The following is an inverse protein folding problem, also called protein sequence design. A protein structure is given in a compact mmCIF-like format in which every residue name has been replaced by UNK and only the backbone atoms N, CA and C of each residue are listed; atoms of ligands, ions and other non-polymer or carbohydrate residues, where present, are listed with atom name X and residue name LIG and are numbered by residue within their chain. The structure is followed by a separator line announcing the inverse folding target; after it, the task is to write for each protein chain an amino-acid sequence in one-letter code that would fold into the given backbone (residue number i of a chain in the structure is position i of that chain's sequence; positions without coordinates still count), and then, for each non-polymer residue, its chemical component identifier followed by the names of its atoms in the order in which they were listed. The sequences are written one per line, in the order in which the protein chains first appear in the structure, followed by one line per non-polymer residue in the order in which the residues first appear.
data_IF_986790974121
#
_entry.id   IF_986790974121
#
_cell.length_a   1.000
_cell.length_b   1.000
_cell.length_c   1.000
_cell.angle_alpha   90.00
_cell.angle_beta   90.00
_cell.angle_gamma   90.00
#
_symmetry.space_group_name_H-M   'P 1'
#
loop_
_entity.id
_entity.type
_entity.pdbx_description
1 polymer ?
#
# COMPACT_ATOMS: atom_id res chain seq x y z
N UNK A 1 13.46 22.60 27.26
CA UNK A 1 13.81 23.14 26.08
C UNK A 1 13.61 21.92 24.91
N UNK A 2 12.26 22.39 24.75
CA UNK A 2 12.12 21.48 23.55
C UNK A 2 10.97 22.17 22.37
N UNK A 3 12.35 22.16 21.29
CA UNK A 3 11.94 23.24 20.51
C UNK A 3 10.75 22.85 19.73
N UNK A 4 9.72 23.60 19.12
CA UNK A 4 9.02 23.21 17.76
C UNK A 4 9.58 22.31 16.92
N UNK A 5 8.93 20.89 17.22
CA UNK A 5 9.67 20.11 15.68
C UNK A 5 8.98 20.16 14.35
N UNK A 6 9.17 21.33 13.78
CA UNK A 6 8.32 21.80 12.86
C UNK A 6 9.22 20.70 12.07
N UNK A 7 8.14 19.75 11.48
CA UNK A 7 8.19 18.77 10.47
C UNK A 7 8.23 19.16 9.20
N UNK A 8 9.03 18.95 8.29
CA UNK A 8 9.21 19.07 7.11
C UNK A 8 8.86 18.74 6.02
N UNK A 9 7.06 18.37 5.80
CA UNK A 9 6.03 17.92 5.08
C UNK A 9 5.24 18.59 4.69
N UNK A 10 4.74 18.70 3.19
CA UNK A 10 4.60 19.59 2.74
C UNK A 10 2.77 20.13 2.92
N UNK A 11 2.41 19.73 4.47
CA UNK A 11 1.32 19.56 4.61
C UNK A 11 0.18 20.76 4.68
N UNK A 12 0.65 22.37 3.99
CA UNK A 12 0.08 23.47 3.79
C UNK A 12 -0.03 23.49 2.27
N UNK A 13 1.07 22.87 1.41
CA UNK A 13 1.08 23.40 -0.13
C UNK A 13 2.01 21.95 -0.42
N UNK A 14 1.19 21.33 -1.08
CA UNK A 14 2.16 19.97 -1.75
C UNK A 14 1.32 19.92 -3.09
N UNK A 15 3.06 19.88 -3.29
CA UNK A 15 3.40 19.62 -5.00
C UNK A 15 3.89 18.79 -5.54
N UNK A 16 3.21 17.52 -5.54
CA UNK A 16 3.21 15.99 -6.25
C UNK A 16 3.35 16.43 -8.01
N UNK A 17 4.63 16.34 -8.34
CA UNK A 17 4.93 15.80 -10.42
C UNK A 17 4.58 14.95 -10.64
N UNK A 18 3.35 13.85 -10.60
CA UNK A 18 2.85 12.95 -11.20
C UNK A 18 3.53 12.25 -12.72
N UNK A 19 3.69 13.86 -13.39
CA UNK A 19 3.56 13.57 -14.81
C UNK A 19 5.15 13.43 -14.88
N UNK A 20 5.83 14.38 -14.62
CA UNK A 20 7.31 14.15 -14.23
C UNK A 20 7.63 12.75 -13.92
N UNK A 21 7.03 12.16 -12.93
CA UNK A 21 7.52 11.05 -12.31
C UNK A 21 7.34 9.81 -13.64
N UNK A 22 6.73 9.81 -13.77
CA UNK A 22 5.83 9.25 -15.44
C UNK A 22 6.91 9.21 -16.58
N UNK A 23 7.21 10.36 -16.94
CA UNK A 23 7.97 10.76 -18.27
C UNK A 23 9.40 10.28 -17.54
N UNK A 24 9.95 10.18 -16.41
CA UNK A 24 11.46 9.36 -16.24
C UNK A 24 10.65 8.15 -15.81
N UNK A 25 9.64 7.19 -14.94
CA UNK A 25 9.44 5.81 -15.37
C UNK A 25 9.56 5.17 -16.99
N UNK A 26 9.21 5.96 -17.48
CA UNK A 26 8.83 5.58 -19.32
C UNK A 26 10.36 6.17 -19.57
N UNK A 27 11.03 6.81 -19.63
CA UNK A 27 12.81 7.14 -20.33
C UNK A 27 12.23 8.23 -20.94
N UNK A 28 11.65 8.86 -21.24
CA UNK A 28 11.05 10.20 -21.80
C UNK A 28 12.25 11.26 -21.52
N UNK A 29 12.42 11.07 -20.12
CA UNK A 29 13.09 12.23 -19.87
C UNK A 29 14.37 12.19 -18.30
N UNK A 30 15.30 12.87 -18.15
CA UNK A 30 15.71 12.66 -16.67
C UNK A 30 15.30 13.44 -16.00
N UNK A 31 15.44 12.80 -14.83
CA UNK A 31 14.55 13.34 -13.56
C UNK A 31 15.75 14.77 -13.03
N UNK A 32 15.23 15.77 -12.81
CA UNK A 32 15.64 16.69 -12.48
C UNK A 32 15.44 17.56 -11.07
N UNK A 33 14.82 16.06 -10.38
CA UNK A 33 14.68 16.50 -9.11
C UNK A 33 15.07 14.95 -8.47
N UNK A 34 14.60 14.82 -7.11
CA UNK A 34 14.45 13.59 -6.50
C UNK A 34 13.05 13.43 -6.52
N UNK A 35 12.36 12.25 -6.76
CA UNK A 35 10.79 12.02 -6.99
C UNK A 35 10.40 10.88 -5.76
N UNK A 36 9.23 11.27 -4.84
CA UNK A 36 9.54 10.68 -3.24
C UNK A 36 8.48 8.90 -4.02
N UNK A 37 9.20 8.33 -3.30
CA UNK A 37 8.60 6.49 -3.84
C UNK A 37 8.38 5.80 -2.25
N UNK A 38 7.74 5.49 -1.75
CA UNK A 38 7.22 4.61 -0.71
C UNK A 38 6.63 3.02 -1.09
N UNK A 39 6.96 2.16 -1.19
CA UNK A 39 7.12 0.97 -1.47
C UNK A 39 5.41 -0.11 -0.51
N UNK A 40 6.20 0.59 0.90
CA UNK A 40 4.68 0.09 1.53
C UNK A 40 4.61 1.13 2.79
N UNK A 41 3.66 1.43 3.17
CA UNK A 41 3.61 2.52 4.40
C UNK A 41 2.54 1.86 5.48
N UNK A 42 2.77 1.38 6.95
CA UNK A 42 1.88 0.99 7.61
C UNK A 42 0.79 1.28 7.70
N UNK A 43 -0.57 1.09 8.31
CA UNK A 43 -1.69 1.34 8.53
C UNK A 43 -1.37 2.32 9.47
N UNK A 44 -0.62 1.71 10.80
CA UNK A 44 -0.54 2.77 12.17
C UNK A 44 0.08 3.80 11.80
N UNK A 45 1.27 3.97 10.91
CA UNK A 45 2.10 5.23 10.51
C UNK A 45 0.87 6.14 9.74
N UNK A 46 -0.23 5.63 8.55
CA UNK A 46 -1.22 6.13 8.24
C UNK A 46 -1.72 7.24 9.04
N UNK A 47 -2.80 6.11 9.92
CA UNK A 47 -3.58 6.33 11.13
C UNK A 47 -2.63 7.73 11.86
N UNK A 48 -1.58 7.48 12.54
CA UNK A 48 -1.73 8.29 12.95
C UNK A 48 -0.61 9.72 12.60
N UNK A 49 -0.66 9.83 11.22
CA UNK A 49 -0.36 11.01 10.64
C UNK A 49 -1.58 11.67 9.94
N UNK A 50 -2.76 11.14 9.18
CA UNK A 50 -3.82 11.36 9.28
C UNK A 50 -4.44 12.42 10.57
N UNK A 51 -4.64 11.68 11.78
CA UNK A 51 -5.30 11.51 12.96
C UNK A 51 -4.39 13.43 13.47
N UNK A 52 -3.15 13.06 14.01
CA UNK A 52 -2.52 14.07 14.48
C UNK A 52 -1.59 15.19 13.95
N UNK A 53 -1.43 15.16 12.39
CA UNK A 53 -0.92 15.98 11.15
C UNK A 53 -1.44 16.52 10.62
N UNK A 54 -2.52 15.97 10.05
CA UNK A 54 -3.49 16.27 8.51
C UNK A 54 -5.02 16.66 9.51
N UNK A 55 -4.95 16.37 11.28
CA UNK A 55 -6.40 16.76 11.50
C UNK A 55 -7.23 16.60 11.28
N UNK A 56 -7.44 15.07 10.32
CA UNK A 56 -9.01 13.99 9.57
C UNK A 56 -8.79 13.25 10.61
N UNK A 57 -10.04 12.47 10.45
CA UNK A 57 -10.42 11.40 11.40
C UNK A 57 -9.97 9.67 10.26
N UNK A 58 -9.62 8.80 11.15
CA UNK A 58 -9.10 7.98 10.01
C UNK A 58 -10.32 7.09 9.85
N UNK A 59 -10.36 6.65 8.71
CA UNK A 59 -11.37 5.64 8.37
C UNK A 59 -10.52 3.67 7.81
N UNK A 60 -10.51 3.06 8.40
CA UNK A 60 -10.01 1.73 8.24
C UNK A 60 -10.91 1.26 7.17
N UNK A 61 -10.00 0.57 6.29
CA UNK A 61 -10.60 -0.50 5.13
C UNK A 61 -11.87 -1.46 5.91
N UNK A 62 -12.60 -0.82 4.59
CA UNK A 62 -14.11 -2.03 4.91
C UNK A 62 -14.62 -2.69 3.65
N UNK A 63 -15.39 -3.43 2.99
CA UNK A 63 -16.16 -3.13 1.79
C UNK A 63 -17.38 -2.18 1.37
N UNK A 64 -17.93 -1.78 3.23
CA UNK A 64 -18.71 -0.49 2.64
C UNK A 64 -18.63 1.00 3.10
N UNK A 65 -17.26 1.30 3.43
CA UNK A 65 -16.41 2.13 3.32
C UNK A 65 -15.78 2.38 2.44
N UNK A 66 -15.23 1.83 1.43
CA UNK A 66 -13.90 1.81 0.22
C UNK A 66 -13.91 2.92 -0.45
N UNK A 67 -15.06 3.96 -0.96
CA UNK A 67 -14.94 5.13 -1.38
C UNK A 67 -14.23 5.86 -0.45
N UNK A 68 -14.87 6.30 0.48
CA UNK A 68 -14.38 6.91 1.74
C UNK A 68 -12.76 6.37 2.14
N UNK A 69 -12.98 5.36 1.85
CA UNK A 69 -11.13 4.81 2.60
C UNK A 69 -10.36 5.57 0.79
N UNK A 70 -10.48 5.49 0.11
CA UNK A 70 -9.77 5.80 -1.07
C UNK A 70 -9.35 6.98 -1.40
N UNK A 71 -10.53 7.55 -1.16
CA UNK A 71 -10.47 9.20 -1.49
C UNK A 71 -9.41 10.10 0.06
N UNK A 72 -9.51 9.02 1.39
CA UNK A 72 -8.79 9.69 2.39
C UNK A 72 -7.19 9.38 2.23
N UNK A 73 -6.91 7.73 1.21
CA UNK A 73 -5.50 7.47 1.06
C UNK A 73 -5.16 8.24 -0.15
N UNK A 74 -6.04 8.64 -0.99
CA UNK A 74 -5.70 9.67 -2.29
C UNK A 74 -4.65 11.10 -1.99
N UNK A 75 -5.84 11.21 -0.43
CA UNK A 75 -5.51 12.61 -0.10
C UNK A 75 -4.56 12.66 0.74
N UNK A 76 -4.47 11.76 1.65
CA UNK A 76 -2.78 11.32 2.66
C UNK A 76 -1.53 11.46 1.52
N UNK A 77 -1.41 10.39 0.36
CA UNK A 77 -0.13 10.42 -0.77
C UNK A 77 0.11 12.03 -0.99
N UNK A 78 -1.07 12.98 -1.64
CA UNK A 78 -0.94 13.99 -2.16
C UNK A 78 -0.27 14.86 -1.02
N UNK A 79 -1.03 14.84 -0.05
CA UNK A 79 -0.75 15.80 1.35
C UNK A 79 0.87 15.83 1.83
N UNK A 80 1.12 14.39 1.88
CA UNK A 80 2.55 13.95 2.11
C UNK A 80 3.71 14.08 0.79
N UNK A 81 2.95 14.98 -0.38
CA UNK A 81 4.10 15.18 -2.00
C UNK A 81 4.43 14.05 -2.28
N UNK A 82 3.98 12.75 -2.24
CA UNK A 82 4.19 11.53 -3.51
C UNK A 82 4.17 12.15 -4.82
N UNK A 83 4.97 11.71 -5.45
CA UNK A 83 4.34 11.87 -6.67
C UNK A 83 3.96 10.56 -7.31
N UNK A 84 3.24 10.07 -6.80
CA UNK A 84 2.32 8.74 -7.09
C UNK A 84 1.78 8.17 -5.76
N UNK A 85 0.63 7.17 -6.27
CA UNK A 85 -0.19 6.54 -4.99
C UNK A 85 0.16 5.64 -5.18
N UNK A 86 0.04 4.61 -4.05
CA UNK A 86 0.35 3.26 -4.16
C UNK A 86 -1.05 2.80 -3.73
N UNK A 87 -1.50 1.80 -5.39
CA UNK A 87 -2.79 1.13 -5.34
C UNK A 87 -2.44 -0.42 -4.91
N UNK A 88 -2.24 -1.03 -3.89
CA UNK A 88 -1.89 -1.84 -3.09
C UNK A 88 -3.07 -2.44 -2.33
N UNK A 89 -3.37 -4.21 -2.06
CA UNK A 89 -3.85 -4.19 -0.83
C UNK A 89 -4.44 -5.71 -1.12
N UNK A 90 -3.90 -7.14 -0.69
CA UNK A 90 -4.56 -8.47 -0.56
C UNK A 90 -6.17 -7.98 -0.21
N UNK A 91 -6.70 -8.60 -1.28
CA UNK A 91 -8.00 -7.91 -1.32
C UNK A 91 -9.21 -6.93 -1.71
N UNK A 92 -8.60 -6.25 -2.16
CA UNK A 92 -8.56 -4.82 -3.24
C UNK A 92 -8.40 -4.51 -4.47
N UNK A 93 -7.49 -5.16 -4.79
CA UNK A 93 -6.48 -5.14 -6.19
C UNK A 93 -5.67 -5.87 -6.58
N UNK A 94 -5.61 -6.75 -5.70
CA UNK A 94 -4.92 -8.34 -5.57
C UNK A 94 -5.64 -9.43 -7.05
N UNK A 95 -5.36 -9.66 -7.72
CA UNK A 95 -6.09 -11.09 -8.53
C UNK A 95 -6.02 -11.78 -7.42
N UNK A 96 -7.30 -12.95 -7.53
CA UNK A 96 -7.16 -13.67 -6.03
C UNK A 96 -6.32 -15.08 -6.58
N UNK A 97 -5.24 -15.00 -6.04
CA UNK A 97 -4.81 -16.68 -6.45
C UNK A 97 -4.39 -17.26 -5.19
N UNK A 98 -5.29 -18.37 -5.31
CA UNK A 98 -5.16 -19.66 -4.35
C UNK A 98 -3.72 -20.05 -3.93
N UNK A 99 -3.24 -19.82 -2.59
CA UNK A 99 -2.29 -19.92 -2.67
C UNK A 99 -2.28 -20.50 -1.16
N UNK A 100 -1.01 -21.54 -0.54
CA UNK A 100 -1.11 -22.19 0.91
C UNK A 100 -0.28 -21.59 1.23
N UNK A 101 -0.78 -21.28 2.41
CA UNK A 101 -0.11 -20.15 3.48
C UNK A 101 -0.08 -21.03 4.98
N UNK A 102 0.56 -20.88 5.67
CA UNK A 102 1.21 -21.69 7.06
C UNK A 102 0.42 -20.58 7.78
N UNK A 103 -0.12 -20.77 8.71
CA UNK A 103 -0.36 -19.99 9.75
C UNK A 103 -0.12 -20.05 10.92
N UNK A 104 0.22 -19.14 11.96
CA UNK A 104 1.32 -19.19 13.00
C UNK A 104 0.43 -17.92 14.34
N UNK A 105 1.02 -18.18 14.99
CA UNK A 105 0.68 -16.98 16.05
C UNK A 105 1.60 -15.91 15.66
N UNK A 106 1.01 -14.41 15.73
CA UNK A 106 2.26 -13.15 15.08
C UNK A 106 2.64 -13.21 16.41
N UNK A 107 3.88 -12.81 16.43
CA UNK A 107 5.09 -13.04 17.56
C UNK A 107 5.62 -11.15 17.79
N UNK A 108 5.68 -10.52 16.72
CA UNK A 108 5.60 -9.09 16.62
C UNK A 108 5.34 -8.55 17.99
N UNK A 109 5.70 -7.27 18.33
CA UNK A 109 5.34 -6.19 19.38
C UNK A 109 3.76 -6.01 18.85
N UNK A 110 3.67 -5.30 17.33
CA UNK A 110 2.04 -4.90 17.08
C UNK A 110 1.54 -6.25 16.20
N UNK A 111 1.00 -7.39 16.96
CA UNK A 111 1.04 -8.34 16.71
C UNK A 111 -0.80 -8.27 15.93
N UNK A 112 -1.04 -9.19 14.90
CA UNK A 112 -2.35 -8.59 14.62
C UNK A 112 -2.91 -10.42 14.73
N UNK A 113 -2.37 -11.12 15.87
CA UNK A 113 -3.04 -11.82 16.09
C UNK A 113 -2.40 -13.44 15.23
N UNK A 114 -3.09 -13.31 13.72
CA UNK A 114 -2.02 -14.50 13.19
C UNK A 114 -1.18 -13.81 11.85
N UNK A 115 -0.13 -14.56 11.66
CA UNK A 115 0.44 -14.47 10.52
C UNK A 115 0.57 -15.92 9.55
N UNK A 116 0.09 -15.50 8.06
CA UNK A 116 0.09 -16.24 7.31
C UNK A 116 1.73 -16.18 6.15
N UNK A 117 2.36 -17.27 6.62
CA UNK A 117 3.81 -17.29 5.77
C UNK A 117 3.38 -18.17 4.65
N UNK A 118 4.29 -17.91 3.19
CA UNK A 118 3.97 -18.75 2.64
C UNK A 118 4.80 -20.21 2.78
N UNK A 119 3.55 -21.41 2.08
CA UNK A 119 4.68 -22.67 2.29
C UNK A 119 5.26 -22.92 0.83
N UNK A 120 6.80 -23.38 1.69
CA UNK A 120 7.51 -23.43 1.13
C UNK A 120 8.01 -24.75 0.52
N UNK A 121 7.26 -26.07 1.43
CA UNK A 121 7.87 -27.48 1.12
C UNK A 121 6.87 -27.66 0.35
N UNK A 122 5.80 -27.47 0.21
CA UNK A 122 5.19 -27.63 -1.19
C UNK A 122 4.13 -26.64 -2.11
N UNK A 123 4.79 -26.05 -3.31
CA UNK A 123 3.71 -25.18 -4.01
C UNK A 123 2.08 -25.42 -4.24
N UNK A 124 1.61 -24.51 -3.87
CA UNK A 124 0.25 -24.26 -4.84
C UNK A 124 0.09 -25.41 -6.32
N UNK A 125 0.80 -25.27 -6.67
CA UNK A 125 0.74 -26.06 -8.40
C UNK A 125 2.57 -26.65 -7.79
N UNK A 126 1.93 -28.85 -7.84
CA UNK A 126 3.35 -29.17 -8.05
C UNK A 126 3.80 -30.58 -8.89
N UNK A 127 2.35 -30.17 -9.49
CA UNK A 127 2.12 -31.21 -10.77
C UNK A 127 1.28 -30.70 -11.93
N UNK A 128 1.34 -31.30 -13.13
CA UNK A 128 0.51 -31.08 -14.04
C UNK A 128 -0.88 -30.97 -13.69
N UNK A 129 -1.33 -32.25 -13.04
CA UNK A 129 -2.70 -32.34 -12.42
C UNK A 129 -2.94 -31.21 -11.90
N UNK A 130 -2.30 -30.28 -10.74
CA UNK A 130 -2.29 -29.40 -9.89
C UNK A 130 -2.57 -27.91 -11.27
N UNK A 131 -1.88 -28.26 -12.04
CA UNK A 131 -1.90 -27.31 -13.15
C UNK A 131 -3.49 -27.10 -13.70
N UNK A 132 -3.61 -27.73 -14.35
CA UNK A 132 -4.87 -28.02 -14.94
C UNK A 132 -6.43 -27.81 -14.11
N UNK A 133 -5.70 -27.98 -13.10
CA UNK A 133 -7.30 -27.80 -12.06
C UNK A 133 -6.77 -26.66 -11.33
N UNK A 134 -5.36 -25.81 -11.32
CA UNK A 134 -5.51 -24.64 -10.80
C UNK A 134 -6.68 -23.58 -10.76
N UNK A 135 -7.46 -22.43 -9.87
CA UNK A 135 -8.58 -21.74 -10.64
C UNK A 135 -7.35 -20.38 -11.04
N UNK A 136 -7.19 -20.40 -11.96
CA UNK A 136 -6.38 -19.21 -12.53
C UNK A 136 -7.53 -18.26 -12.85
N UNK A 137 -7.34 -16.90 -12.65
CA UNK A 137 -7.99 -15.59 -12.92
C UNK A 137 -8.13 -15.74 -14.23
N UNK A 138 -9.27 -14.90 -14.75
CA UNK A 138 -9.64 -14.64 -16.03
C UNK A 138 -9.58 -13.13 -16.26
N UNK A 139 -8.95 -13.09 -17.33
CA UNK A 139 -8.39 -11.52 -17.46
C UNK A 139 -9.24 -10.27 -17.56
N UNK A 140 -10.75 -10.88 -17.93
CA UNK A 140 -11.69 -10.44 -17.63
C UNK A 140 -12.64 -9.79 -16.76
N UNK A 141 -12.40 -10.65 -15.76
CA UNK A 141 -12.45 -10.58 -14.15
C UNK A 141 -11.56 -9.82 -13.42
#
# INVERSE_FOLDING_TARGET
MGGDMKYRVPLKNPKPDFKSFREVLEGRKRAERVHFVEILMDEEIKKYITEKLLGEKWISYSPERREDYWRQDINFWYKMGYDYIRVSGGGVVSLDWPTKLREIKDTASLSRGRRGWSEEGKGPIASWQDFEKYPWPKAEE
#
